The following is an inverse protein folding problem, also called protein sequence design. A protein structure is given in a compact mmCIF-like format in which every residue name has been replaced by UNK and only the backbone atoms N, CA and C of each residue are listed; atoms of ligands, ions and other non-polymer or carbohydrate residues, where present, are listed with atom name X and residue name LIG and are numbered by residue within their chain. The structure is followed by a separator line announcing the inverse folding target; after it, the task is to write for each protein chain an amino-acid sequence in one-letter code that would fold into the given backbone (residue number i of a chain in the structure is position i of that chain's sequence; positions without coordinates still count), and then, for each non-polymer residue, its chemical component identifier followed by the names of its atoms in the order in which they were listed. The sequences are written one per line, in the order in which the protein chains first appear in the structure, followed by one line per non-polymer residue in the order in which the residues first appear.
data_IF_184973802666
#
_entry.id   IF_184973802666
#
_cell.length_a   1.000
_cell.length_b   1.000
_cell.length_c   1.000
_cell.angle_alpha   90.00
_cell.angle_beta   90.00
_cell.angle_gamma   90.00
#
_symmetry.space_group_name_H-M   'P 1'
#
loop_
_entity.id
_entity.type
_entity.pdbx_description
1 polymer ?
#
# COMPACT_ATOMS: atom_id res chain seq x y z
N UNK A 1 -19.29 38.69 16.78
CA UNK A 1 -19.17 37.58 15.60
C UNK A 1 -17.92 37.43 16.13
N UNK A 2 -18.31 35.47 16.42
CA UNK A 2 -17.21 35.26 16.97
C UNK A 2 -16.31 34.35 15.89
N UNK A 3 -15.05 34.96 15.47
CA UNK A 3 -14.43 33.91 14.76
C UNK A 3 -14.22 32.49 15.34
N UNK A 4 -14.80 32.11 14.46
CA UNK A 4 -13.84 30.44 15.14
C UNK A 4 -13.28 29.85 13.94
N UNK A 5 -12.18 30.52 14.71
CA UNK A 5 -10.79 29.83 13.98
C UNK A 5 -11.14 28.23 14.26
N UNK A 6 -11.28 27.72 12.84
CA UNK A 6 -11.57 26.42 12.47
C UNK A 6 -9.83 25.65 12.61
N UNK A 7 -9.88 24.74 13.73
CA UNK A 7 -8.94 24.78 13.75
C UNK A 7 -8.55 23.22 12.82
N UNK A 8 -7.46 23.01 12.03
CA UNK A 8 -7.31 22.60 10.72
C UNK A 8 -7.61 21.08 11.41
N UNK A 9 -8.37 20.95 10.60
CA UNK A 9 -8.68 19.27 10.86
C UNK A 9 -7.76 18.38 10.34
N UNK A 10 -7.31 17.40 11.36
CA UNK A 10 -6.26 16.26 11.04
C UNK A 10 -7.01 15.36 9.99
N UNK A 11 -5.76 15.01 8.47
CA UNK A 11 -5.98 14.10 7.93
C UNK A 11 -6.69 12.70 8.84
N UNK A 12 -8.30 12.49 7.89
CA UNK A 12 -8.84 11.17 8.41
C UNK A 12 -8.25 10.12 7.55
N UNK A 13 -7.51 9.09 8.39
CA UNK A 13 -6.91 7.83 7.26
C UNK A 13 -7.85 6.55 7.83
N UNK A 14 -8.27 6.03 6.86
CA UNK A 14 -9.11 4.93 7.02
C UNK A 14 -8.38 3.57 7.48
N UNK A 15 -8.41 2.45 8.22
CA UNK A 15 -7.91 1.32 8.09
C UNK A 15 -8.67 -0.12 8.34
N UNK A 16 -8.42 -0.79 7.84
CA UNK A 16 -9.38 -2.32 7.13
C UNK A 16 -8.37 -3.00 8.85
N UNK A 17 -9.14 -3.43 9.15
CA UNK A 17 -8.85 -4.38 9.98
C UNK A 17 -7.64 -5.71 9.79
N UNK A 18 -8.18 -5.99 8.31
CA UNK A 18 -7.37 -7.26 7.86
C UNK A 18 -8.13 -8.31 8.35
N UNK A 19 -7.27 -9.76 8.33
CA UNK A 19 -7.81 -11.12 8.63
C UNK A 19 -7.73 -10.84 10.24
N UNK A 20 -9.17 -11.19 10.76
CA UNK A 20 -8.99 -11.09 12.74
C UNK A 20 -8.18 -12.13 12.94
N UNK A 21 -7.72 -13.21 12.42
CA UNK A 21 -7.61 -14.68 13.25
C UNK A 21 -5.43 -14.19 12.99
N UNK A 22 -5.01 -13.22 12.27
CA UNK A 22 -3.62 -13.24 12.05
C UNK A 22 -3.04 -11.62 12.85
N UNK A 23 -2.19 -11.37 12.44
CA UNK A 23 -1.03 -10.48 13.10
C UNK A 23 -1.94 -8.87 12.75
N UNK A 24 -3.48 -8.80 12.72
CA UNK A 24 -3.64 -7.22 11.79
C UNK A 24 -4.08 -6.49 13.10
N UNK A 25 -4.78 -7.00 14.22
CA UNK A 25 -4.85 -6.31 15.11
C UNK A 25 -3.77 -5.99 16.14
N UNK A 26 -2.71 -7.23 16.42
CA UNK A 26 -1.66 -6.74 17.20
C UNK A 26 -0.85 -5.75 16.44
N UNK A 27 -0.42 -5.70 15.12
CA UNK A 27 0.52 -4.64 14.13
C UNK A 27 -0.26 -3.39 14.48
N UNK A 28 -1.38 -3.05 14.50
CA UNK A 28 -2.70 -1.77 14.22
C UNK A 28 -2.26 -1.12 15.74
N UNK A 29 -2.43 -1.76 16.58
CA UNK A 29 -2.34 -1.67 18.09
C UNK A 29 -0.47 -1.21 18.44
N UNK A 30 0.40 -1.83 17.91
CA UNK A 30 1.57 -1.92 18.11
C UNK A 30 1.69 -0.35 17.26
N UNK A 31 1.44 0.04 16.59
CA UNK A 31 1.68 0.84 15.32
C UNK A 31 1.20 2.27 16.29
N UNK A 32 0.08 2.48 16.41
CA UNK A 32 -0.57 3.37 17.77
C UNK A 32 -0.23 3.23 18.74
N UNK A 33 0.61 2.61 19.09
CA UNK A 33 1.07 2.98 20.62
C UNK A 33 1.65 4.27 20.92
N UNK A 34 2.48 4.90 20.35
CA UNK A 34 2.63 6.28 20.16
C UNK A 34 1.75 7.25 20.27
N UNK A 35 1.29 7.80 21.18
CA UNK A 35 0.30 8.64 20.93
C UNK A 35 0.32 10.28 19.99
N UNK A 36 1.86 10.10 19.40
CA UNK A 36 2.62 11.40 18.96
C UNK A 36 1.73 11.21 17.28
N UNK A 37 1.51 10.04 17.20
CA UNK A 37 1.03 10.18 15.97
C UNK A 37 -0.37 10.53 15.21
N UNK A 38 -0.94 10.32 16.25
CA UNK A 38 -2.39 10.61 16.63
C UNK A 38 -2.43 12.87 16.86
N UNK A 39 -1.33 13.28 16.55
CA UNK A 39 -1.19 14.81 16.42
C UNK A 39 -1.44 14.63 15.25
N UNK A 40 -0.72 14.05 14.26
CA UNK A 40 -1.02 14.44 12.88
C UNK A 40 -2.14 13.89 11.97
N UNK A 41 -2.50 12.59 12.79
CA UNK A 41 -4.04 12.22 11.83
C UNK A 41 -4.76 11.77 12.78
N UNK A 42 -6.17 11.35 12.10
CA UNK A 42 -7.18 10.93 12.58
C UNK A 42 -7.31 9.72 12.53
N UNK A 43 -6.71 8.24 12.63
CA UNK A 43 -6.93 7.26 12.25
C UNK A 43 -8.64 6.30 12.57
N UNK A 44 -9.33 6.01 11.46
CA UNK A 44 -10.57 5.37 11.20
C UNK A 44 -10.46 3.88 11.62
N UNK A 45 -10.80 2.42 12.28
CA UNK A 45 -10.55 1.25 11.71
C UNK A 45 -12.10 1.05 11.69
N UNK A 46 -11.91 0.33 11.02
CA UNK A 46 -13.63 -0.21 10.17
C UNK A 46 -13.09 -1.64 10.34
N UNK A 47 -13.56 -2.09 11.88
CA UNK A 47 -13.43 -3.11 12.19
C UNK A 47 -14.39 -3.55 13.55
N UNK A 48 -14.11 -4.09 14.93
CA UNK A 48 -15.06 -4.75 15.52
C UNK A 48 -14.02 -4.42 16.82
N UNK A 49 -14.67 -3.11 17.87
CA UNK A 49 -14.28 -2.95 19.13
C UNK A 49 -14.02 -3.97 20.03
N UNK A 50 -15.08 -5.28 20.00
CA UNK A 50 -14.70 -6.36 20.71
C UNK A 50 -13.18 -7.38 20.62
N UNK A 51 -13.03 -7.28 19.58
CA UNK A 51 -11.23 -7.66 19.21
C UNK A 51 -10.48 -6.76 19.04
N UNK A 52 -10.64 -5.80 18.79
CA UNK A 52 -9.49 -4.55 19.52
C UNK A 52 -9.58 -4.67 20.86
N UNK A 53 -10.58 -4.66 21.84
CA UNK A 53 -9.93 -4.60 23.44
C UNK A 53 -9.45 -6.16 23.26
N UNK A 54 -10.29 -7.85 23.02
CA UNK A 54 -9.87 -8.96 23.07
C UNK A 54 -8.10 -8.69 22.82
N UNK A 55 -7.51 -8.35 21.77
CA UNK A 55 -6.29 -8.02 21.47
C UNK A 55 -5.32 -6.98 22.61
N UNK A 56 -6.36 -5.75 22.92
CA UNK A 56 -5.36 -4.91 23.40
C UNK A 56 -5.16 -5.90 24.76
N UNK A 57 -5.84 -6.61 25.24
CA UNK A 57 -6.32 -6.80 26.97
C UNK A 57 -5.04 -8.32 26.96
N UNK A 58 -4.58 -9.24 25.85
CA UNK A 58 -3.90 -10.36 25.42
C UNK A 58 -2.46 -9.93 25.45
N UNK A 59 -2.22 -8.52 24.67
CA UNK A 59 -0.85 -7.68 24.72
C UNK A 59 -0.65 -6.87 25.18
N UNK A 60 -1.58 -6.37 26.75
CA UNK A 60 -0.99 -5.83 28.03
C UNK A 60 -0.75 -4.45 27.50
N UNK A 61 -1.50 -4.20 26.60
CA UNK A 61 -1.84 -2.57 25.69
C UNK A 61 -3.17 -1.72 26.56
N UNK A 62 -3.10 -1.81 27.82
CA UNK A 62 -4.12 -1.15 28.42
C UNK A 62 -4.16 0.23 27.67
N UNK A 63 -3.35 0.84 28.18
CA UNK A 63 -3.72 2.66 27.99
C UNK A 63 -4.33 2.98 26.26
N UNK A 64 -4.24 1.98 25.32
CA UNK A 64 -4.63 2.48 24.46
C UNK A 64 -6.35 2.63 23.99
N UNK A 65 -6.26 3.56 24.24
CA UNK A 65 -7.59 4.52 24.54
C UNK A 65 -8.27 4.43 22.75
N UNK A 66 -9.88 4.06 22.59
CA UNK A 66 -10.54 4.30 21.59
C UNK A 66 -11.67 4.63 21.34
N UNK A 67 -12.16 6.03 20.35
CA UNK A 67 -13.71 6.15 20.95
C UNK A 67 -14.33 5.84 19.60
N UNK A 68 -15.63 5.18 20.31
CA UNK A 68 -16.67 4.06 18.93
C UNK A 68 -17.65 5.18 18.45
N UNK A 69 -17.78 5.11 17.01
CA UNK A 69 -18.49 5.86 16.43
C UNK A 69 -19.02 4.57 15.44
N UNK A 70 -20.72 5.87 14.88
CA UNK A 70 -21.25 4.82 14.03
C UNK A 70 -20.30 4.94 12.63
N UNK A 71 -20.23 6.54 12.24
CA UNK A 71 -19.76 7.38 10.96
C UNK A 71 -18.82 7.90 11.25
N UNK A 72 -18.11 7.61 10.11
CA UNK A 72 -16.41 8.28 9.81
C UNK A 72 -16.49 10.09 9.85
N UNK A 73 -17.34 10.56 10.00
CA UNK A 73 -17.73 11.99 9.92
C UNK A 73 -17.85 12.44 10.53
N UNK A 74 -18.20 11.58 11.80
CA UNK A 74 -18.29 11.79 13.70
C UNK A 74 -16.70 11.76 14.23
N UNK A 75 -15.98 10.93 13.08
CA UNK A 75 -14.55 11.00 13.65
C UNK A 75 -14.19 12.36 15.26
N UNK A 76 -13.97 11.69 16.19
CA UNK A 76 -13.33 12.48 17.09
C UNK A 76 -11.02 12.84 16.44
N UNK A 77 -11.19 14.04 16.21
CA UNK A 77 -9.90 14.25 15.74
C UNK A 77 -8.86 14.15 16.84
N UNK A 78 -7.93 13.84 16.15
CA UNK A 78 -6.57 13.26 16.64
C UNK A 78 -6.88 12.57 18.05
N UNK A 79 -7.45 11.61 17.33
CA UNK A 79 -8.15 10.37 18.73
C UNK A 79 -8.11 9.01 17.95
N UNK A 80 -7.85 7.98 18.19
CA UNK A 80 -8.30 6.80 17.04
C UNK A 80 -9.81 5.97 17.68
N UNK A 81 -10.33 6.15 16.29
CA UNK A 81 -11.86 6.07 16.44
C UNK A 81 -11.96 4.39 16.21
N UNK A 82 -12.77 3.79 15.91
CA UNK A 82 -13.56 2.48 15.61
C UNK A 82 -15.02 2.65 15.06
N UNK A 83 -14.85 2.49 13.55
CA UNK A 83 -16.27 1.90 13.00
C UNK A 83 -16.70 0.39 13.20
N UNK A 84 -17.67 -0.25 14.27
CA UNK A 84 -18.07 -1.43 14.15
C UNK A 84 -18.88 -2.37 13.16
N UNK A 85 -18.19 -2.98 12.39
CA UNK A 85 -18.92 -2.86 11.02
C UNK A 85 -20.16 -4.18 11.07
N UNK A 86 -19.87 -4.99 12.28
CA UNK A 86 -20.76 -5.61 12.53
C UNK A 86 -21.28 -5.72 13.82
N UNK A 87 -22.61 -5.28 14.68
CA UNK A 87 -22.91 -5.76 15.75
C UNK A 87 -22.74 -6.84 16.63
N UNK A 88 -22.67 -8.15 15.92
CA UNK A 88 -22.73 -9.64 16.62
C UNK A 88 -21.39 -9.53 17.12
N UNK A 89 -21.25 -10.63 18.26
CA UNK A 89 -20.07 -11.10 18.48
C UNK A 89 -19.23 -12.15 17.61
N UNK A 90 -18.11 -12.32 17.89
CA UNK A 90 -17.22 -12.68 16.53
C UNK A 90 -16.38 -13.51 17.27
N UNK A 91 -16.41 -15.02 16.95
CA UNK A 91 -15.24 -15.83 17.48
C UNK A 91 -13.93 -15.59 16.79
N UNK A 92 -12.91 -15.20 17.54
CA UNK A 92 -11.26 -15.11 17.17
C UNK A 92 -10.82 -16.35 17.54
N UNK A 93 -10.21 -17.40 16.36
CA UNK A 93 -9.67 -18.38 16.29
C UNK A 93 -8.07 -17.93 16.02
N UNK A 94 -7.00 -17.58 16.30
CA UNK A 94 -5.86 -17.33 15.91
C UNK A 94 -5.12 -18.03 15.07
N UNK A 95 -4.46 -17.89 14.18
CA UNK A 95 -3.62 -18.80 13.87
C UNK A 95 -4.02 -19.67 12.26
N UNK A 96 -4.95 -19.34 11.78
CA UNK A 96 -5.57 -19.81 10.68
C UNK A 96 -6.84 -18.97 9.87
N UNK A 97 -6.91 -18.55 8.65
CA UNK A 97 -7.94 -18.02 8.00
C UNK A 97 -8.99 -18.92 8.22
N UNK A 98 -10.51 -18.11 8.46
CA UNK A 98 -11.95 -19.00 8.61
C UNK A 98 -12.80 -18.33 7.92
N UNK A 99 -13.85 -19.11 7.68
CA UNK A 99 -14.60 -18.18 6.51
C UNK A 99 -15.64 -16.97 7.14
N UNK A 100 -15.27 -17.06 8.49
CA UNK A 100 -16.41 -15.41 9.15
C UNK A 100 -14.66 -14.48 9.27
N UNK A 101 -13.61 -15.14 9.34
CA UNK A 101 -12.61 -13.93 9.44
C UNK A 101 -12.46 -13.18 8.15
N UNK A 102 -12.28 -14.30 7.64
CA UNK A 102 -12.10 -13.71 5.64
C UNK A 102 -13.43 -12.89 5.36
N UNK A 103 -14.50 -13.54 5.72
CA UNK A 103 -15.79 -12.15 4.91
C UNK A 103 -15.91 -11.17 5.55
N UNK A 104 -15.07 -10.97 7.18
CA UNK A 104 -15.07 -9.80 8.04
C UNK A 104 -14.37 -8.64 7.32
N UNK A 105 -12.96 -9.33 6.53
CA UNK A 105 -12.00 -8.76 6.09
C UNK A 105 -12.92 -7.75 4.94
N UNK A 106 -13.32 -8.77 4.35
CA UNK A 106 -14.31 -8.32 2.84
C UNK A 106 -14.95 -6.55 3.36
N UNK A 107 -15.68 -7.16 4.32
CA UNK A 107 -16.72 -6.48 4.73
C UNK A 107 -16.04 -5.04 5.53
N UNK A 108 -15.11 -5.37 6.13
CA UNK A 108 -13.81 -4.07 6.58
C UNK A 108 -13.74 -3.09 5.27
N UNK A 109 -13.08 -3.93 4.49
CA UNK A 109 -12.42 -3.12 2.70
C UNK A 109 -13.61 -2.68 2.42
N UNK A 110 -14.89 -3.51 2.31
CA UNK A 110 -15.87 -2.49 1.31
C UNK A 110 -16.53 -1.42 2.37
N UNK A 111 -16.72 -1.36 3.84
CA UNK A 111 -17.25 -0.34 4.36
C UNK A 111 -16.12 0.96 4.25
N UNK A 112 -14.84 0.97 3.99
CA UNK A 112 -13.77 1.62 3.86
C UNK A 112 -13.54 2.46 2.88
N UNK A 113 -13.62 1.46 1.85
CA UNK A 113 -14.03 2.13 0.57
C UNK A 113 -14.75 3.09 0.45
N UNK A 114 -16.35 2.75 0.53
CA UNK A 114 -17.35 3.27 0.70
C UNK A 114 -17.06 4.86 1.26
N UNK A 115 -16.95 4.99 2.62
CA UNK A 115 -16.28 6.37 2.66
C UNK A 115 -15.15 7.08 2.00
N UNK A 116 -14.21 6.03 1.78
CA UNK A 116 -12.81 6.29 0.76
C UNK A 116 -12.99 7.56 -0.51
N UNK A 117 -13.92 6.67 -1.30
CA UNK A 117 -14.70 6.78 -2.53
C UNK A 117 -15.86 8.56 -2.32
N UNK A 118 -16.51 8.13 -1.74
CA UNK A 118 -17.40 9.81 -0.74
C UNK A 118 -16.88 10.70 0.05
N UNK A 119 -15.28 10.37 0.34
CA UNK A 119 -14.15 11.95 0.65
C UNK A 119 -14.50 11.88 2.03
N UNK A 120 -15.49 11.25 2.84
CA UNK A 120 -15.29 11.22 4.16
C UNK A 120 -13.90 10.66 4.87
N UNK A 121 -12.84 9.87 4.38
CA UNK A 121 -11.90 9.65 5.18
C UNK A 121 -11.13 10.07 3.85
N UNK A 122 -9.62 10.40 3.99
CA UNK A 122 -8.59 10.73 2.74
C UNK A 122 -8.03 10.13 2.23
N UNK A 123 -7.46 9.01 2.67
CA UNK A 123 -6.89 7.56 2.92
C UNK A 123 -7.09 6.86 3.72
N UNK A 124 -6.27 5.82 2.41
CA UNK A 124 -6.82 4.23 3.13
C UNK A 124 -5.64 2.84 3.71
N UNK A 125 -5.68 2.99 4.55
CA UNK A 125 -4.19 1.85 4.72
C UNK A 125 -5.07 0.16 5.13
N UNK A 126 -4.92 -0.18 4.09
CA UNK A 126 -5.43 -1.95 4.24
C UNK A 126 -4.69 -2.68 4.87
N UNK A 127 -5.03 -3.32 6.26
CA UNK A 127 -4.34 -4.16 6.80
C UNK A 127 -4.09 -5.70 5.82
N UNK A 128 -2.96 -6.39 6.42
CA UNK A 128 -3.00 -7.46 5.67
C UNK A 128 -3.86 -8.85 5.95
N UNK A 129 -4.72 -9.31 4.80
CA UNK A 129 -5.50 -10.27 5.46
C UNK A 129 -5.61 -11.43 4.37
N UNK A 130 -6.36 -12.77 4.68
CA UNK A 130 -5.80 -13.71 3.64
C UNK A 130 -7.05 -13.76 2.40
N UNK A 131 -5.85 -13.77 1.31
CA UNK A 131 -6.28 -13.73 -0.18
C UNK A 131 -7.15 -15.06 -0.46
N UNK A 132 -8.21 -15.50 0.40
CA UNK A 132 -8.94 -16.35 0.24
C UNK A 132 -10.27 -16.35 -0.78
N UNK A 133 -10.61 -14.99 -0.48
CA UNK A 133 -12.05 -14.49 -0.68
C UNK A 133 -11.93 -13.70 -1.96
N UNK A 134 -10.68 -12.36 -2.08
CA UNK A 134 -10.23 -11.61 -2.82
C UNK A 134 -8.82 -12.74 -3.67
N UNK A 135 -8.79 -12.70 -5.25
CA UNK A 135 -7.82 -13.25 -5.36
C UNK A 135 -6.57 -12.83 -5.23
N UNK A 136 -6.53 -11.22 -5.20
CA UNK A 136 -5.75 -10.09 -5.04
C UNK A 136 -6.06 -8.68 -4.50
N UNK A 137 -5.44 -8.10 -3.71
CA UNK A 137 -5.83 -6.31 -3.58
C UNK A 137 -6.41 -5.59 -4.54
N UNK A 138 -5.58 -5.97 -5.60
CA UNK A 138 -5.95 -5.26 -7.31
C UNK A 138 -6.74 -6.22 -7.26
N UNK A 139 -7.40 -6.93 -7.44
CA UNK A 139 -8.95 -7.61 -7.82
C UNK A 139 -9.73 -6.33 -7.30
N UNK A 140 -10.17 -6.41 -6.04
CA UNK A 140 -10.79 -5.73 -4.80
C UNK A 140 -10.44 -4.24 -5.70
N UNK A 141 -9.71 -3.59 -5.29
CA UNK A 141 -9.37 -2.01 -6.25
C UNK A 141 -10.11 -2.00 -7.48
N UNK A 142 -9.86 -3.04 -8.34
CA UNK A 142 -10.82 -2.76 -9.13
C UNK A 142 -12.19 -3.72 -9.65
N UNK A 143 -12.71 -3.69 -8.53
CA UNK A 143 -13.76 -4.00 -8.56
C UNK A 143 -14.52 -2.54 -8.23
N UNK A 144 -13.91 -1.62 -7.15
CA UNK A 144 -14.42 -0.17 -7.56
C UNK A 144 -14.21 0.58 -8.47
N UNK A 145 -13.04 0.49 -9.22
CA UNK A 145 -11.99 1.42 -10.30
C UNK A 145 -11.91 0.73 -11.60
N UNK A 146 -12.71 0.36 -12.46
CA UNK A 146 -13.15 -0.44 -13.56
C UNK A 146 -12.04 -0.34 -14.78
N UNK A 147 -12.01 0.58 -14.76
CA UNK A 147 -11.41 2.08 -15.87
C UNK A 147 -10.01 2.07 -15.06
N UNK A 148 -9.94 1.54 -14.29
CA UNK A 148 -8.15 2.05 -13.61
C UNK A 148 -7.28 1.18 -14.32
N UNK A 149 -6.04 1.00 -14.10
CA UNK A 149 -4.69 0.05 -13.98
C UNK A 149 -4.01 0.64 -13.24
N UNK A 150 -4.17 0.16 -12.38
CA UNK A 150 -3.36 0.69 -11.19
C UNK A 150 -1.56 0.03 -10.89
N UNK A 151 -1.18 0.49 -10.29
CA UNK A 151 0.58 0.13 -10.82
C UNK A 151 0.96 0.28 -9.57
N UNK A 152 1.57 -1.13 -8.81
CA UNK A 152 1.53 -1.61 -7.01
C UNK A 152 3.28 -0.49 -7.41
N UNK A 153 3.24 -0.07 -6.37
CA UNK A 153 4.32 1.03 -5.71
C UNK A 153 5.37 0.72 -3.95
N UNK A 154 6.41 -0.02 -4.38
CA UNK A 154 6.65 -0.68 -2.90
C UNK A 154 7.87 0.70 -2.42
N UNK A 155 7.29 1.02 -1.56
CA UNK A 155 8.03 2.51 -1.42
C UNK A 155 9.08 2.28 0.29
N UNK A 156 9.99 2.72 0.01
CA UNK A 156 10.89 2.99 1.41
C UNK A 156 11.89 4.27 1.60
N UNK A 157 12.16 4.65 2.37
CA UNK A 157 13.00 6.12 2.25
C UNK A 157 13.78 6.50 0.99
N UNK A 158 14.60 5.23 0.52
CA UNK A 158 15.77 5.13 -0.05
C UNK A 158 15.27 4.60 -1.61
N UNK A 159 14.43 3.79 -1.62
CA UNK A 159 13.50 3.30 -3.30
C UNK A 159 12.47 3.21 -3.45
N UNK A 160 11.86 3.34 -4.58
CA UNK A 160 10.50 3.23 -4.78
C UNK A 160 10.47 2.75 -6.39
N UNK A 161 9.85 1.23 -5.91
CA UNK A 161 9.93 0.16 -7.05
C UNK A 161 8.20 0.16 -7.75
N UNK A 162 8.10 0.06 -8.78
CA UNK A 162 6.93 -0.17 -9.72
C UNK A 162 6.91 -1.49 -10.08
N UNK A 163 5.59 -2.03 -10.20
CA UNK A 163 5.58 -3.48 -10.61
C UNK A 163 4.81 -3.67 -11.61
N UNK A 164 5.68 -4.17 -13.25
CA UNK A 164 4.38 -4.06 -14.10
C UNK A 164 3.42 -4.85 -14.22
N UNK A 165 3.85 -5.96 -13.92
CA UNK A 165 2.60 -7.75 -13.73
C UNK A 165 2.17 -7.98 -12.64
N UNK A 166 2.62 -6.89 -11.42
CA UNK A 166 2.30 -7.18 -9.66
C UNK A 166 2.82 -8.78 -9.37
N UNK A 167 1.95 -9.45 -8.79
CA UNK A 167 2.30 -10.72 -8.49
C UNK A 167 1.17 -11.70 -9.11
N UNK A 168 1.47 -11.76 -10.55
CA UNK A 168 1.27 -12.65 -11.35
C UNK A 168 2.17 -14.14 -11.59
N UNK A 169 1.45 -15.40 -11.40
CA UNK A 169 2.78 -16.26 -11.92
C UNK A 169 3.66 -15.86 -12.82
N UNK A 170 4.81 -16.30 -13.01
CA UNK A 170 5.50 -15.72 -14.07
C UNK A 170 5.65 -15.59 -15.55
N UNK A 171 4.79 -17.05 -15.68
CA UNK A 171 4.79 -17.55 -17.33
C UNK A 171 3.08 -16.33 -17.62
N UNK A 172 2.53 -15.86 -16.61
CA UNK A 172 1.45 -14.77 -17.01
C UNK A 172 1.88 -13.68 -17.15
N UNK A 173 2.77 -13.62 -16.08
CA UNK A 173 3.63 -12.08 -15.97
C UNK A 173 4.20 -12.13 -17.70
N UNK A 174 5.19 -12.77 -18.06
CA UNK A 174 5.96 -12.63 -19.36
C UNK A 174 4.75 -12.42 -20.82
N UNK A 175 3.46 -13.41 -20.48
CA UNK A 175 2.48 -13.03 -21.79
C UNK A 175 2.06 -11.73 -21.51
N UNK A 176 1.27 -11.24 -20.23
CA UNK A 176 1.40 -9.82 -20.51
C UNK A 176 2.26 -8.45 -20.79
N UNK A 177 3.35 -8.78 -20.80
CA UNK A 177 4.29 -7.42 -21.05
C UNK A 177 4.44 -7.47 -22.56
N UNK A 178 3.69 -6.54 -23.21
CA UNK A 178 4.05 -5.84 -24.31
C UNK A 178 4.50 -4.27 -24.24
N UNK A 179 4.81 -3.60 -25.40
CA UNK A 179 4.90 -2.44 -25.44
C UNK A 179 3.58 -1.05 -24.77
N UNK A 180 2.27 -1.65 -25.38
CA UNK A 180 1.07 -0.90 -24.69
C UNK A 180 1.90 -0.65 -23.27
N UNK A 181 1.84 -1.56 -23.18
CA UNK A 181 1.39 -2.34 -21.93
C UNK A 181 2.40 -1.64 -20.44
N UNK A 182 3.80 -1.39 -20.91
CA UNK A 182 5.08 -1.21 -20.27
C UNK A 182 5.03 0.39 -20.11
N UNK A 183 4.74 1.15 -21.70
CA UNK A 183 4.30 2.39 -21.75
C UNK A 183 3.05 3.03 -20.76
N UNK A 184 2.17 2.43 -20.65
CA UNK A 184 0.80 2.45 -19.30
C UNK A 184 1.60 2.54 -17.98
N UNK A 185 1.83 1.70 -18.00
CA UNK A 185 2.74 1.22 -16.62
C UNK A 185 4.08 2.47 -16.23
N UNK A 186 4.69 3.11 -17.23
CA UNK A 186 5.30 4.04 -17.36
C UNK A 186 4.81 5.30 -16.89
N UNK A 187 3.92 5.10 -17.76
CA UNK A 187 2.54 6.69 -17.78
C UNK A 187 2.39 6.79 -16.13
N UNK A 188 1.62 6.07 -16.00
CA UNK A 188 1.03 5.75 -14.00
C UNK A 188 2.09 6.22 -13.91
N UNK A 189 3.18 5.56 -13.48
CA UNK A 189 4.58 5.53 -12.30
C UNK A 189 4.97 6.93 -12.24
N UNK A 190 5.28 7.37 -13.77
CA UNK A 190 5.85 8.71 -13.72
C UNK A 190 4.94 9.85 -13.64
N UNK A 191 3.55 10.21 -13.71
CA UNK A 191 2.29 10.62 -13.20
C UNK A 191 2.63 10.87 -11.83
N UNK A 192 2.31 9.75 -10.89
CA UNK A 192 2.20 9.43 -9.57
C UNK A 192 3.06 9.60 -9.17
N UNK A 193 4.59 9.81 -9.24
CA UNK A 193 6.30 10.70 -8.99
C UNK A 193 6.11 11.66 -8.71
N UNK A 194 5.62 12.58 -9.81
CA UNK A 194 5.05 13.50 -9.51
C UNK A 194 4.03 14.44 -8.91
N UNK A 195 2.95 13.52 -9.24
CA UNK A 195 1.43 14.24 -8.05
C UNK A 195 1.94 14.14 -6.16
N UNK A 196 1.78 12.55 -6.40
CA UNK A 196 1.65 11.78 -5.35
C UNK A 196 2.87 12.00 -4.25
N UNK A 197 4.18 12.07 -4.99
CA UNK A 197 6.03 12.38 -4.60
C UNK A 197 6.31 13.24 -4.50
N UNK A 198 5.85 14.10 -5.43
CA UNK A 198 6.03 15.64 -5.20
C UNK A 198 7.36 16.07 -6.22
N UNK A 199 7.86 15.04 -7.01
CA UNK A 199 8.81 15.27 -7.80
C UNK A 199 8.24 15.71 -9.02
N UNK A 200 9.30 16.60 -9.47
CA UNK A 200 8.94 17.80 -10.69
C UNK A 200 9.54 16.65 -12.15
N UNK A 201 10.64 15.93 -12.17
CA UNK A 201 10.88 15.51 -13.10
C UNK A 201 11.81 14.33 -13.01
N UNK A 202 10.67 13.17 -12.24
CA UNK A 202 11.44 11.98 -11.94
C UNK A 202 12.10 11.00 -13.05
N UNK A 203 13.70 10.66 -12.74
CA UNK A 203 14.52 9.65 -13.46
C UNK A 203 13.42 8.11 -13.10
N UNK A 204 13.16 7.26 -13.91
CA UNK A 204 12.95 6.18 -14.05
C UNK A 204 13.90 5.00 -14.78
N UNK A 205 14.83 4.18 -13.91
CA UNK A 205 15.59 3.12 -14.14
C UNK A 205 13.76 2.05 -14.63
N UNK A 206 14.10 1.60 -16.04
CA UNK A 206 13.57 0.48 -16.60
C UNK A 206 14.68 -0.63 -16.54
N UNK A 207 13.92 -1.61 -15.74
CA UNK A 207 14.72 -3.25 -16.05
C UNK A 207 14.43 -3.55 -17.11
N UNK A 208 15.31 -4.70 -17.60
CA UNK A 208 14.43 -5.59 -18.90
C UNK A 208 14.03 -6.68 -18.10
N UNK A 209 13.40 -7.66 -19.40
CA UNK A 209 13.64 -8.93 -18.29
C UNK A 209 14.25 -9.64 -18.90
N UNK A 210 15.33 -10.03 -19.40
CA UNK A 210 16.59 -11.14 -19.38
C UNK A 210 17.56 -10.65 -18.55
N UNK A 211 18.65 -11.55 -18.57
CA UNK A 211 19.39 -11.45 -17.45
C UNK A 211 20.39 -10.30 -17.98
N UNK A 212 20.74 -10.35 -19.29
CA UNK A 212 21.34 -9.71 -19.83
C UNK A 212 21.36 -8.58 -20.62
N UNK A 213 19.68 -7.66 -20.31
CA UNK A 213 19.27 -6.40 -20.51
C UNK A 213 20.35 -5.43 -20.70
N UNK A 214 19.95 -4.48 -21.90
CA UNK A 214 21.01 -3.70 -22.00
C UNK A 214 22.84 -4.12 -22.92
N UNK A 215 23.51 -4.89 -22.75
CA UNK A 215 24.79 -5.15 -23.29
C UNK A 215 24.19 -5.80 -24.55
N UNK A 216 23.09 -6.52 -25.19
CA UNK A 216 22.84 -6.79 -26.16
C UNK A 216 21.35 -7.51 -26.32
N UNK A 217 20.01 -6.06 -26.66
CA UNK A 217 18.74 -6.51 -26.85
C UNK A 217 18.33 -8.50 -27.54
N UNK A 218 18.04 -8.94 -26.70
CA UNK A 218 17.68 -10.17 -27.37
C UNK A 218 16.20 -10.72 -27.18
N UNK A 219 15.20 -10.65 -28.02
CA UNK A 219 13.69 -11.34 -28.08
C UNK A 219 13.19 -9.97 -26.94
N UNK A 220 12.72 -10.75 -25.94
CA UNK A 220 11.48 -9.38 -25.42
C UNK A 220 11.96 -8.61 -24.76
N UNK A 221 13.36 -8.49 -24.76
CA UNK A 221 14.57 -6.93 -23.99
C UNK A 221 13.87 -5.86 -25.43
N UNK A 222 13.13 -6.30 -26.50
CA UNK A 222 13.38 -5.42 -27.67
C UNK A 222 11.83 -4.69 -27.74
N UNK A 223 10.82 -4.93 -26.59
CA UNK A 223 9.76 -4.56 -26.39
C UNK A 223 10.15 -3.68 -25.55
N UNK A 224 10.92 -3.88 -24.28
CA UNK A 224 11.31 -2.70 -23.29
C UNK A 224 12.38 -1.67 -23.64
N UNK A 225 12.88 -2.08 -24.89
CA UNK A 225 13.87 -0.88 -25.48
C UNK A 225 13.01 0.26 -26.31
N UNK A 226 11.73 -0.27 -27.47
CA UNK A 226 10.39 0.46 -27.72
C UNK A 226 9.78 1.75 -26.43
N UNK A 227 9.25 0.33 -25.65
CA UNK A 227 8.56 1.14 -24.54
C UNK A 227 9.31 2.37 -24.07
N UNK A 228 10.58 2.08 -24.09
CA UNK A 228 11.79 3.57 -23.15
C UNK A 228 11.46 4.31 -24.16
N UNK A 229 11.59 4.40 -25.52
CA UNK A 229 11.80 5.12 -26.61
C UNK A 229 10.50 5.82 -26.70
N UNK A 230 9.42 5.58 -26.98
CA UNK A 230 7.89 5.96 -27.03
C UNK A 230 7.64 6.58 -25.66
N UNK A 231 8.04 6.13 -24.59
CA UNK A 231 7.84 7.02 -23.13
C UNK A 231 8.44 8.10 -23.23
N UNK A 232 9.77 8.50 -23.87
CA UNK A 232 10.43 9.53 -23.81
C UNK A 232 9.99 10.43 -25.02
N UNK A 233 9.45 10.03 -25.77
CA UNK A 233 8.68 11.06 -26.87
C UNK A 233 7.66 11.48 -25.81
N UNK A 234 6.93 11.37 -25.16
CA UNK A 234 5.90 11.79 -24.47
C UNK A 234 6.48 12.62 -23.30
N UNK A 235 8.22 13.11 -22.96
CA UNK A 235 8.63 13.57 -22.07
C UNK A 235 8.63 12.87 -20.77
N UNK A 236 8.28 11.44 -20.81
CA UNK A 236 9.25 10.63 -19.56
C UNK A 236 10.47 10.16 -19.89
N UNK A 237 10.93 10.73 -18.56
CA UNK A 237 12.41 10.34 -18.14
C UNK A 237 12.87 9.05 -17.81
N UNK A 238 12.78 7.78 -18.69
CA UNK A 238 12.85 6.32 -19.08
C UNK A 238 14.43 6.04 -19.21
N UNK A 239 14.80 5.39 -18.45
CA UNK A 239 16.35 4.67 -18.81
C UNK A 239 15.97 3.65 -18.57
N UNK A 240 17.12 2.64 -19.74
CA UNK A 240 17.36 1.44 -20.12
C UNK A 240 17.07 0.69 -20.90
N UNK A 241 16.85 -0.25 -21.42
CA UNK A 241 16.57 -1.77 -20.27
C UNK A 241 18.08 -1.88 -19.47
N UNK A 242 17.80 -2.08 -18.10
CA UNK A 242 19.10 -2.55 -17.27
C UNK A 242 18.83 -3.69 -16.77
N UNK A 243 19.92 -4.58 -16.41
CA UNK A 243 19.87 -5.90 -16.31
C UNK A 243 19.75 -5.52 -14.52
N UNK A 244 19.23 -7.03 -14.02
CA UNK A 244 19.38 -6.70 -12.44
C UNK A 244 20.16 -6.53 -11.40
N UNK A 245 21.34 -6.86 -11.92
CA UNK A 245 23.13 -7.20 -11.67
C UNK A 245 23.84 -5.84 -11.57
N UNK A 246 23.38 -4.91 -13.10
CA UNK A 246 23.85 -4.42 -13.27
C UNK A 246 23.08 -2.74 -12.48
N UNK A 247 21.47 -3.36 -12.03
CA UNK A 247 21.42 -1.70 -11.38
C UNK A 247 21.37 -1.96 -10.05
N UNK A 248 21.24 -3.12 -9.55
CA UNK A 248 21.49 -3.35 -8.05
C UNK A 248 22.92 -3.45 -7.41
N UNK A 249 23.35 -4.49 -8.05
CA UNK A 249 24.69 -4.76 -7.51
C UNK A 249 25.84 -3.33 -7.45
N UNK A 250 25.82 -2.69 -8.57
CA UNK A 250 26.82 -1.25 -8.99
C UNK A 250 26.25 -0.54 -7.89
N UNK A 251 24.64 -0.23 -7.68
CA UNK A 251 24.43 0.84 -7.17
C UNK A 251 23.94 1.60 -7.79
N UNK A 252 24.08 1.53 -8.99
CA UNK A 252 23.59 2.72 -10.22
C UNK A 252 22.13 2.28 -10.40
N UNK A 253 21.03 2.06 -9.21
CA UNK A 253 19.43 2.49 -9.32
C UNK A 253 19.57 3.97 -8.17
N UNK A 254 20.41 4.53 -7.32
CA UNK A 254 21.16 5.52 -6.36
C UNK A 254 20.73 6.91 -7.30
N UNK A 255 20.67 6.50 -8.53
CA UNK A 255 21.12 7.38 -9.85
C UNK A 255 19.78 7.97 -10.33
N UNK A 256 18.89 7.29 -9.64
CA UNK A 256 17.26 7.27 -10.18
C UNK A 256 16.30 7.67 -9.40
N UNK A 257 15.24 8.34 -9.57
CA UNK A 257 14.29 8.45 -8.45
C UNK A 257 13.37 7.18 -7.95
N UNK A 258 13.07 6.37 -9.09
CA UNK A 258 12.46 5.09 -9.07
C UNK A 258 13.06 3.97 -10.30
N UNK A 259 12.35 2.83 -9.88
CA UNK A 259 12.71 1.66 -10.88
C UNK A 259 11.92 1.05 -11.03
N UNK A 260 11.41 0.40 -12.47
CA UNK A 260 10.43 -0.13 -12.68
C UNK A 260 11.04 -1.40 -13.26
N UNK A 261 10.00 -2.79 -12.31
CA UNK A 261 10.63 -3.49 -12.30
C UNK A 261 9.35 -4.61 -13.53
N UNK A 262 10.20 -5.53 -13.94
CA UNK A 262 8.78 -6.01 -15.32
C UNK A 262 8.10 -7.01 -14.62
N UNK A 263 8.49 -8.16 -13.87
CA UNK A 263 8.12 -9.21 -12.82
C UNK A 263 8.20 -8.99 -11.45
N UNK A 264 7.54 -9.72 -10.22
CA UNK A 264 7.38 -9.56 -9.09
C UNK A 264 9.04 -9.66 -7.79
N UNK A 265 9.17 -11.22 -8.64
CA UNK A 265 10.49 -11.09 -8.07
C UNK A 265 12.15 -10.22 -8.19
N UNK A 266 11.76 -9.75 -9.38
CA UNK A 266 12.72 -8.73 -10.21
C UNK A 266 13.04 -7.49 -9.00
N UNK A 267 11.66 -6.89 -8.65
CA UNK A 267 11.47 -5.80 -7.74
C UNK A 267 11.34 -6.41 -6.41
N UNK A 268 10.91 -7.26 -5.66
CA UNK A 268 10.17 -7.21 -4.34
C UNK A 268 11.74 -8.35 -3.76
N UNK A 269 12.52 -8.46 -4.50
CA UNK A 269 13.57 -9.21 -3.76
C UNK A 269 14.56 -7.92 -3.33
N UNK A 270 15.26 -7.46 -4.49
CA UNK A 270 16.12 -6.04 -4.33
C UNK A 270 15.30 -5.07 -3.21
N UNK A 271 14.46 -4.87 -3.31
CA UNK A 271 13.74 -3.75 -2.64
C UNK A 271 13.63 -4.60 -0.67
N UNK A 272 13.26 -5.24 -0.62
CA UNK A 272 13.23 -6.21 0.68
C UNK A 272 15.17 -6.65 1.16
N UNK A 273 15.76 -6.78 0.28
CA UNK A 273 16.98 -6.68 0.42
C UNK A 273 17.46 -5.45 1.33
N UNK A 274 17.13 -4.60 0.57
CA UNK A 274 17.65 -3.14 1.09
C UNK A 274 16.66 -1.82 2.09
N UNK A 275 15.73 -2.40 2.23
CA UNK A 275 14.97 -1.84 3.21
C UNK A 275 14.20 -2.94 4.47
N UNK A 276 15.48 -2.80 5.36
CA UNK A 276 15.50 -3.21 6.55
C UNK A 276 14.50 -2.66 7.71
N UNK A 277 14.01 -1.52 7.60
CA UNK A 277 13.02 -0.78 8.23
C UNK A 277 11.37 -1.36 8.15
N UNK A 278 11.42 -1.98 7.21
CA UNK A 278 9.91 -2.34 7.16
C UNK A 278 9.40 -1.91 5.47
N UNK A 279 8.51 -2.65 5.41
CA UNK A 279 7.97 -2.70 3.76
C UNK A 279 6.90 -2.49 3.54
N UNK A 280 6.55 -1.07 3.15
CA UNK A 280 5.16 -0.63 2.51
C UNK A 280 5.02 -0.51 0.89
N UNK A 281 3.96 -0.43 0.78
CA UNK A 281 3.50 -0.23 -1.10
C UNK A 281 2.44 0.99 -0.85
N UNK A 282 2.00 1.48 -1.91
CA UNK A 282 0.78 2.44 -2.27
C UNK A 282 0.65 1.97 -3.87
N UNK A 283 -0.35 2.10 -3.90
CA UNK A 283 -1.13 1.70 -5.19
C UNK A 283 -1.58 2.86 -6.13
N UNK A 284 -0.61 3.19 -7.30
CA UNK A 284 -0.76 4.75 -8.00
C UNK A 284 -1.57 4.33 -8.96
N UNK A 285 -2.14 5.36 -9.68
CA UNK A 285 -3.07 5.57 -10.51
C UNK A 285 -4.40 5.67 -10.25
N UNK A 286 -4.76 5.02 -8.92
CA UNK A 286 -5.96 5.43 -8.09
C UNK A 286 -6.72 7.07 -7.98
N UNK A 287 -7.44 7.44 -8.31
CA UNK A 287 -8.04 8.35 -7.97
C UNK A 287 -8.00 8.81 -6.41
N UNK A 288 -7.42 7.82 -5.37
CA UNK A 288 -7.79 7.64 -3.98
C UNK A 288 -6.99 7.50 -3.69
N UNK A 289 -6.02 7.46 -2.40
CA UNK A 289 -4.67 7.12 -1.96
C UNK A 289 -5.40 5.65 -0.96
N UNK A 290 -4.37 4.59 -1.46
CA UNK A 290 -4.19 3.57 -1.22
C UNK A 290 -2.77 3.04 -0.84
N UNK A 291 -2.47 2.77 0.72
CA UNK A 291 -1.70 1.67 1.00
C UNK A 291 -1.57 0.82 1.60
N UNK A 292 -0.59 -0.24 1.78
CA UNK A 292 -0.87 -1.53 2.49
C UNK A 292 0.97 -1.55 2.88
N UNK A 293 0.75 -2.69 4.25
CA UNK A 293 2.12 -3.19 4.39
C UNK A 293 2.47 -4.64 3.34
N UNK A 294 3.93 -4.75 3.33
CA UNK A 294 4.23 -5.84 2.08
C UNK A 294 4.68 -7.37 2.51
N UNK A 295 3.37 -7.79 3.83
CA UNK A 295 2.91 -8.70 4.44
C UNK A 295 1.93 -9.62 4.68
N UNK A 296 1.63 -10.67 4.51
CA UNK A 296 0.43 -11.00 4.66
C UNK A 296 0.04 -11.73 6.04
N UNK A 297 -0.75 -12.22 6.74
CA UNK A 297 -1.34 -12.10 7.96
C UNK A 297 -1.01 -12.93 8.85
N UNK A 298 0.34 -13.54 8.48
CA UNK A 298 1.38 -14.34 9.04
C UNK A 298 0.30 -14.63 10.48
N UNK A 299 -0.17 -15.91 9.93
CA UNK A 299 -0.80 -16.86 11.10
C UNK A 299 0.18 -17.93 11.95
N UNK A 300 1.48 -17.76 11.69
CA UNK A 300 1.40 -18.56 12.80
C UNK A 300 2.50 -18.22 13.71
N UNK A 301 2.29 -16.89 13.85
CA UNK A 301 2.60 -15.54 15.11
C UNK A 301 1.65 -14.84 15.35
N UNK A 302 0.29 -15.34 15.08
CA UNK A 302 -0.95 -14.58 15.75
C UNK A 302 -1.19 -14.69 17.19
N UNK A 303 -1.22 -13.80 17.51
CA UNK A 303 -1.53 -13.77 19.02
C UNK A 303 -0.67 -14.11 19.75
N UNK A 304 0.81 -13.92 19.41
CA UNK A 304 2.56 -14.28 20.23
C UNK A 304 2.84 -12.88 20.68
N UNK A 305 1.93 -11.87 20.05
CA UNK A 305 3.27 -10.41 20.70
C UNK A 305 4.16 -10.78 20.16
N UNK A 306 4.70 -10.86 19.07
CA UNK A 306 5.68 -11.25 18.09
C UNK A 306 5.91 -10.29 16.66
N UNK A 307 4.49 -9.74 16.40
CA UNK A 307 4.86 -8.90 15.22
C UNK A 307 5.04 -7.71 15.31
N UNK A 308 5.80 -7.23 14.40
CA UNK A 308 6.92 -6.16 14.31
C UNK A 308 5.90 -5.02 13.36
N UNK A 309 4.79 -3.83 13.47
CA UNK A 309 4.50 -3.37 13.26
C UNK A 309 5.08 -2.29 12.03
N UNK A 310 6.27 -2.25 12.21
CA UNK A 310 7.23 -0.92 11.07
C UNK A 310 6.49 -0.63 9.87
N UNK A 311 6.39 -1.88 9.04
CA UNK A 311 6.02 -1.88 7.77
C UNK A 311 4.30 -1.60 7.32
N UNK A 312 3.58 -1.79 8.98
CA UNK A 312 2.32 -1.61 9.25
C UNK A 312 2.24 0.41 9.10
N UNK A 313 3.16 0.58 10.08
CA UNK A 313 3.65 2.03 10.29
C UNK A 313 4.09 2.63 9.64
N UNK A 314 4.76 2.70 8.40
CA UNK A 314 5.35 2.93 7.28
C UNK A 314 3.97 3.25 5.95
N UNK A 315 3.46 2.43 6.19
CA UNK A 315 1.97 2.41 5.44
C UNK A 315 0.92 3.59 5.77
N UNK A 316 1.20 3.63 7.00
CA UNK A 316 0.10 4.80 7.34
C UNK A 316 0.74 6.20 7.33
N UNK A 317 2.16 6.33 7.32
CA UNK A 317 2.85 7.45 6.83
C UNK A 317 2.45 7.73 5.90
N UNK A 318 2.79 6.60 4.68
CA UNK A 318 3.18 6.98 3.29
C UNK A 318 2.07 7.38 2.84
N UNK A 319 0.57 6.56 3.78
CA UNK A 319 -0.68 7.55 3.15
C UNK A 319 -1.07 8.83 3.65
N UNK A 320 -0.19 9.41 4.59
CA UNK A 320 -0.11 10.83 4.97
C UNK A 320 0.01 11.39 4.27
N UNK A 321 1.61 11.19 3.65
CA UNK A 321 2.47 11.90 3.01
C UNK A 321 1.70 12.14 1.38
N UNK A 322 1.41 11.46 0.93
CA UNK A 322 0.35 11.40 -0.44
C UNK A 322 -0.99 11.57 -0.31
N UNK A 323 -1.55 11.85 0.75
CA UNK A 323 -2.64 12.70 1.02
C UNK A 323 -2.65 14.01 1.35
N UNK A 324 -1.34 14.14 2.07
CA UNK A 324 -0.74 15.64 1.62
C UNK A 324 -0.97 16.33 0.94
N UNK A 325 0.18 15.19 -0.16
CA UNK A 325 0.56 16.14 -1.62
C UNK A 325 -0.44 16.55 -2.69
N UNK A 326 -1.36 15.68 -2.22
CA UNK A 326 -2.32 15.61 -3.58
C UNK A 326 -3.36 16.91 -3.05
N UNK A 327 -3.50 17.10 -1.37
CA UNK A 327 -3.94 18.32 -1.14
C UNK A 327 -3.59 19.49 -1.69
N UNK A 328 -1.85 19.28 -1.94
CA UNK A 328 -1.30 21.02 -2.22
C UNK A 328 -1.54 21.05 -3.54
N UNK A 329 -2.08 20.44 -4.36
CA UNK A 329 -2.11 20.85 -6.10
C UNK A 329 -3.28 21.19 -6.37
#
# INVERSE_FOLDING_TARGET
MQDTSTIPQSLRIGLTHGDLNGISYEIILKAFADARILESITPVLYGQSKAFSYYKKNFGMESSNYSLIRDSRQAFNKKFNIINIVENELKIEPGHATEVSTGMSVLSMKKAFEDLQNGYIEALVMAPDSKVVAKSNRDFLLSFYKEADPLRVLVSDTMRVGLVTDDLPLGEALAQIDIRFIIGKLTTFSEALKKDFGLNAPKIAVMGINPHAGSTPVGDDDKVVKAIADAQKKGIMAFGPFSSSQLFVTGLWKKYDAVLAMHYEQGVLPYRMMSYDGWSCYWAGLPVVCTEPLHGPAFEIANMNQAVPDSYRKAVFLAMDVANHRKEQ
#
